data_IF_988004399396
#
_entry.id   IF_988004399396
#
_cell.length_a   1.000
_cell.length_b   1.000
_cell.length_c   1.000
_cell.angle_alpha   90.00
_cell.angle_beta   90.00
_cell.angle_gamma   90.00
#
_symmetry.space_group_name_H-M   'P 1'
#
loop_
_entity.id
_entity.type
_entity.pdbx_description
1 polymer ?
#
# COMPACT_ATOMS: atom_id res chain seq x y z
N UNK A 1 60.51 -8.34 109.72
CA UNK A 1 59.22 -8.14 110.02
C UNK A 1 58.34 -7.43 109.43
N UNK A 2 57.59 -7.99 108.67
CA UNK A 2 56.33 -6.92 108.01
C UNK A 2 56.91 -6.16 107.14
N UNK A 3 56.56 -6.55 105.95
CA UNK A 3 55.89 -6.63 104.55
C UNK A 3 54.84 -5.68 105.03
N UNK A 4 55.12 -5.02 103.20
CA UNK A 4 54.17 -4.08 102.68
C UNK A 4 54.38 -4.23 101.23
N UNK A 5 52.93 -4.47 100.67
CA UNK A 5 52.92 -4.44 99.31
C UNK A 5 52.20 -3.03 98.88
N UNK A 6 52.82 -2.63 97.28
CA UNK A 6 52.65 -1.58 96.71
C UNK A 6 51.92 -2.13 95.78
N UNK A 7 50.28 -2.27 95.39
CA UNK A 7 50.04 -2.25 94.23
C UNK A 7 49.87 -1.42 92.92
N UNK A 8 50.54 -1.41 91.75
CA UNK A 8 50.23 -0.54 90.52
C UNK A 8 49.18 -0.77 89.83
N UNK A 9 48.48 0.57 89.84
CA UNK A 9 47.26 -0.34 88.65
C UNK A 9 47.25 0.21 87.50
N UNK A 10 47.80 -1.04 86.43
CA UNK A 10 47.60 -0.67 85.34
C UNK A 10 46.39 -0.34 84.39
N UNK A 11 46.71 0.63 83.64
CA UNK A 11 45.24 1.34 83.01
C UNK A 11 45.26 0.81 81.84
N UNK A 12 44.35 -0.51 81.44
CA UNK A 12 43.92 -0.57 80.07
C UNK A 12 43.47 0.30 79.30
N UNK A 13 43.80 0.60 78.23
CA UNK A 13 42.85 1.44 77.39
C UNK A 13 42.16 0.76 76.51
N UNK A 14 40.97 0.68 76.31
CA UNK A 14 40.09 -0.05 75.51
C UNK A 14 40.29 0.94 73.92
N UNK A 15 40.66 0.48 73.03
CA UNK A 15 40.75 1.30 71.22
C UNK A 15 39.23 0.37 70.99
N UNK A 16 38.71 1.13 70.79
CA UNK A 16 37.25 0.43 70.20
C UNK A 16 37.68 0.75 68.65
N UNK A 17 37.25 -0.42 67.99
CA UNK A 17 37.50 -0.46 66.09
C UNK A 17 36.15 -0.92 65.86
N UNK A 18 35.58 0.68 65.20
CA UNK A 18 34.58 0.63 64.58
C UNK A 18 34.72 0.34 63.09
N UNK A 19 34.29 -1.00 62.72
CA UNK A 19 34.58 -1.37 61.83
C UNK A 19 32.99 -1.14 60.86
N UNK A 20 32.95 -0.12 59.97
CA UNK A 20 32.30 0.37 58.77
C UNK A 20 31.71 -0.46 58.09
N UNK A 21 30.46 -0.77 58.04
CA UNK A 21 30.18 -1.65 57.18
C UNK A 21 29.51 -0.50 55.58
N UNK A 22 30.32 -0.42 54.68
CA UNK A 22 30.24 0.31 53.83
C UNK A 22 29.37 -0.96 52.86
N UNK A 23 28.12 -0.59 53.12
CA UNK A 23 27.17 -0.73 51.67
C UNK A 23 27.49 -0.66 50.36
N UNK A 24 27.94 -1.43 49.88
CA UNK A 24 27.98 -1.14 47.96
C UNK A 24 26.35 -1.67 47.67
N UNK A 25 25.88 -0.18 47.31
CA UNK A 25 24.58 0.00 46.88
C UNK A 25 24.89 -0.73 45.25
N UNK A 26 24.32 -1.62 44.78
CA UNK A 26 24.58 -2.28 43.46
C UNK A 26 23.29 -1.71 42.89
N UNK A 27 24.01 -1.04 41.81
CA UNK A 27 22.62 -0.09 41.03
C UNK A 27 21.76 -0.71 40.50
N UNK A 28 20.36 -0.78 40.91
CA UNK A 28 19.48 -1.47 39.79
C UNK A 28 20.12 -1.20 38.30
N UNK A 29 20.17 -2.61 37.55
CA UNK A 29 19.47 -2.07 35.87
C UNK A 29 17.83 -1.10 36.39
N UNK A 30 18.50 0.32 35.32
CA UNK A 30 18.06 0.73 34.64
C UNK A 30 16.84 0.20 33.94
N UNK A 31 15.62 -0.34 33.66
CA UNK A 31 15.14 -1.11 32.73
C UNK A 31 14.78 0.15 32.07
N UNK A 32 15.32 -0.10 30.67
CA UNK A 32 15.59 0.84 29.32
C UNK A 32 13.61 0.75 29.36
N UNK A 33 13.29 2.06 29.54
CA UNK A 33 11.70 2.18 28.88
C UNK A 33 11.69 1.88 27.39
N UNK A 34 10.36 0.98 27.12
CA UNK A 34 10.76 0.20 25.80
C UNK A 34 10.40 1.93 25.08
N UNK A 35 10.81 1.99 24.11
CA UNK A 35 10.11 3.14 23.44
C UNK A 35 9.73 2.57 22.29
N UNK A 36 8.24 4.06 22.36
CA UNK A 36 7.21 3.22 21.85
C UNK A 36 7.04 4.15 20.31
N UNK A 37 5.95 3.66 19.72
CA UNK A 37 5.86 4.31 18.44
C UNK A 37 3.93 4.56 18.39
N UNK A 38 3.76 5.18 17.33
CA UNK A 38 2.47 5.21 16.97
C UNK A 38 2.09 4.70 15.80
N UNK A 39 0.65 4.04 15.51
CA UNK A 39 0.21 3.27 14.62
C UNK A 39 -1.43 3.44 15.01
N UNK A 40 -2.38 3.64 13.38
CA UNK A 40 -3.02 3.51 13.39
C UNK A 40 -4.06 2.21 13.56
N UNK A 41 -5.04 1.66 14.56
CA UNK A 41 -6.06 0.27 14.10
C UNK A 41 -7.15 0.41 13.70
N UNK A 42 -7.81 -0.22 13.14
CA UNK A 42 -9.47 -1.13 13.68
C UNK A 42 -9.74 -0.69 15.13
N UNK A 43 -10.83 -0.06 15.25
CA UNK A 43 -11.65 -0.63 16.37
C UNK A 43 -12.82 -0.81 16.04
N UNK A 44 -13.85 -1.83 16.91
CA UNK A 44 -15.16 -1.73 16.28
C UNK A 44 -15.52 -1.57 18.01
N UNK A 45 -16.75 -0.03 17.64
CA UNK A 45 -17.78 0.76 18.70
C UNK A 45 -19.12 0.54 18.14
N UNK A 46 -19.83 0.39 19.20
CA UNK A 46 -21.21 -0.14 19.01
C UNK A 46 -21.77 -0.82 17.27
N UNK A 47 -21.00 -1.84 16.63
CA UNK A 47 -20.83 -2.07 15.58
C UNK A 47 -20.75 -1.15 14.43
N UNK A 48 -19.95 -0.17 14.86
CA UNK A 48 -19.25 0.34 13.75
C UNK A 48 -17.57 0.68 13.86
N UNK A 49 -17.00 0.81 12.85
CA UNK A 49 -15.72 0.39 12.73
C UNK A 49 -15.48 1.81 12.56
N UNK A 50 -14.02 2.09 12.82
CA UNK A 50 -13.44 3.87 13.21
C UNK A 50 -12.04 3.05 13.22
N UNK A 51 -11.14 4.34 12.97
CA UNK A 51 -9.81 4.30 12.69
C UNK A 51 -9.22 4.88 14.02
N UNK A 52 -8.52 4.24 15.07
CA UNK A 52 -8.05 4.53 16.35
C UNK A 52 -6.64 4.64 16.39
N UNK A 53 -6.12 5.73 16.53
CA UNK A 53 -4.42 6.23 17.15
C UNK A 53 -4.32 4.92 18.05
N UNK A 54 -3.27 4.37 18.01
CA UNK A 54 -2.67 4.10 19.36
C UNK A 54 -1.06 3.75 19.60
N UNK A 55 -0.91 4.32 20.91
CA UNK A 55 1.33 4.29 21.25
C UNK A 55 1.36 2.68 21.40
N UNK A 56 1.94 2.12 20.64
CA UNK A 56 2.48 -0.03 20.97
C UNK A 56 3.90 0.53 21.49
N UNK A 57 5.00 -0.31 21.70
CA UNK A 57 5.91 -0.70 21.61
C UNK A 57 6.67 -1.16 20.08
N UNK A 58 7.69 -0.19 19.99
CA UNK A 58 8.45 -0.23 18.58
C UNK A 58 8.55 -1.96 18.60
N UNK A 59 8.28 -2.55 17.22
CA UNK A 59 8.65 -3.91 17.02
C UNK A 59 10.55 -4.48 17.32
N UNK A 60 10.63 -5.04 16.87
CA UNK A 60 12.16 -5.57 17.00
C UNK A 60 12.39 -6.75 15.69
N UNK A 61 12.81 -6.77 14.90
CA UNK A 61 13.08 -7.50 13.53
C UNK A 61 13.80 -9.34 14.19
N UNK A 62 12.99 -9.98 13.54
CA UNK A 62 13.44 -11.41 13.87
C UNK A 62 14.36 -11.86 12.83
N UNK A 63 14.78 -13.10 12.34
CA UNK A 63 15.28 -13.74 11.45
C UNK A 63 14.72 -13.49 10.38
N UNK A 64 15.45 -13.41 9.43
CA UNK A 64 15.10 -12.94 7.96
C UNK A 64 14.09 -11.48 8.06
N UNK A 65 13.86 -10.86 8.64
CA UNK A 65 13.18 -9.40 8.66
C UNK A 65 13.74 -8.64 8.85
N UNK A 66 13.33 -7.15 8.44
CA UNK A 66 14.23 -5.71 8.29
C UNK A 66 12.77 -5.34 9.05
N UNK A 67 13.09 -4.24 9.59
CA UNK A 67 12.72 -3.04 10.34
C UNK A 67 12.64 -2.24 9.69
N UNK A 68 11.49 -1.05 9.29
CA UNK A 68 10.66 -0.26 8.38
C UNK A 68 10.38 0.91 9.04
N UNK A 69 11.32 2.17 8.57
CA UNK A 69 10.45 3.48 9.43
C UNK A 69 9.42 3.78 8.33
N UNK A 70 8.24 3.86 8.36
CA UNK A 70 7.33 4.17 7.65
C UNK A 70 7.75 5.78 7.11
N UNK A 71 7.43 6.20 5.65
CA UNK A 71 7.75 7.90 5.34
C UNK A 71 6.70 8.59 4.93
N UNK A 72 5.62 7.08 4.34
CA UNK A 72 4.33 7.41 3.59
C UNK A 72 3.83 6.01 3.47
N UNK A 73 2.63 6.42 3.27
CA UNK A 73 1.36 4.59 2.74
C UNK A 73 0.29 5.93 1.96
N UNK A 74 -0.30 5.21 1.28
CA UNK A 74 -1.35 5.56 0.83
C UNK A 74 -2.88 5.01 0.57
N UNK A 75 -3.97 5.86 0.21
CA UNK A 75 -5.13 5.01 0.57
C UNK A 75 -5.61 4.65 -0.93
N UNK A 76 -6.18 3.18 -1.06
CA UNK A 76 -6.88 2.63 -2.24
C UNK A 76 -8.62 2.27 -1.62
N UNK A 77 -9.19 1.93 -2.62
CA UNK A 77 -10.58 2.03 -2.41
C UNK A 77 -11.20 0.62 -2.00
N UNK A 78 -10.24 -0.26 -1.67
CA UNK A 78 -10.38 -1.40 -0.54
C UNK A 78 -10.09 -0.85 1.18
N UNK A 79 -9.61 -0.21 1.11
CA UNK A 79 -8.93 0.24 2.85
C UNK A 79 -10.66 1.13 3.05
N UNK A 80 -10.93 2.13 2.27
CA UNK A 80 -12.38 2.19 2.68
C UNK A 80 -13.37 1.62 2.43
N UNK A 81 -13.80 0.56 1.80
CA UNK A 81 -14.19 -0.53 2.07
C UNK A 81 -14.22 -1.60 3.07
N UNK A 82 -13.35 -1.64 3.19
CA UNK A 82 -12.73 -2.42 5.02
C UNK A 82 -13.23 -1.82 5.98
N UNK A 83 -12.59 -0.18 6.40
CA UNK A 83 -13.63 0.47 6.93
C UNK A 83 -15.21 0.76 7.15
N UNK A 84 -15.68 0.39 5.57
CA UNK A 84 -17.51 0.44 5.76
C UNK A 84 -17.91 -1.33 5.90
N UNK A 85 -16.64 -1.97 6.23
CA UNK A 85 -17.25 -3.40 6.69
C UNK A 85 -18.00 -4.04 5.43
N UNK A 86 -17.31 -3.66 3.98
CA UNK A 86 -18.14 -4.10 2.74
C UNK A 86 -16.81 -4.61 1.70
N UNK A 87 -15.89 -5.51 2.78
CA UNK A 87 -14.86 -6.19 1.91
C UNK A 87 -14.99 -7.41 2.97
N UNK A 88 -14.42 -8.46 2.21
CA UNK A 88 -14.68 -9.54 2.65
C UNK A 88 -16.30 -10.35 3.64
N UNK A 89 -16.86 -9.47 3.38
CA UNK A 89 -18.09 -10.02 4.05
C UNK A 89 -18.18 -10.06 5.78
N UNK A 90 -17.61 -9.01 6.22
CA UNK A 90 -17.84 -8.50 7.56
C UNK A 90 -16.38 -7.41 8.51
N UNK A 91 -16.68 -7.08 9.58
CA UNK A 91 -15.97 -6.20 9.75
C UNK A 91 -14.23 -6.68 9.99
N UNK A 92 -13.40 -5.86 9.66
CA UNK A 92 -12.05 -5.78 9.87
C UNK A 92 -11.55 -6.36 11.22
N UNK A 93 -10.89 -7.41 11.75
CA UNK A 93 -10.07 -7.39 12.63
C UNK A 93 -9.52 -6.64 13.52
N UNK A 94 -10.41 -5.97 14.68
CA UNK A 94 -9.94 -5.25 15.90
C UNK A 94 -8.85 -5.49 16.11
N UNK A 95 -7.72 -4.49 15.89
CA UNK A 95 -6.10 -4.23 16.04
C UNK A 95 -5.47 -4.48 14.96
N UNK A 96 -6.46 -4.72 13.98
CA UNK A 96 -5.45 -4.67 12.40
C UNK A 96 -5.02 -3.26 11.72
N UNK A 97 -3.64 -3.59 11.82
CA UNK A 97 -3.68 -2.02 11.26
C UNK A 97 -3.75 -2.31 9.77
N UNK A 98 -4.71 -0.63 9.40
CA UNK A 98 -4.96 -0.47 7.80
C UNK A 98 -3.77 -0.53 6.95
N UNK A 99 -4.40 0.23 5.73
CA UNK A 99 -3.58 0.07 4.07
C UNK A 99 -2.16 -0.66 4.10
N UNK A 100 -2.80 -1.05 2.82
CA UNK A 100 -1.74 -2.04 2.23
C UNK A 100 -0.23 -1.43 1.29
N UNK A 101 -0.77 -0.18 1.53
CA UNK A 101 0.31 0.78 0.36
C UNK A 101 1.54 1.52 1.25
N UNK A 102 2.42 1.25 1.37
CA UNK A 102 3.68 2.47 1.99
C UNK A 102 5.07 1.88 1.47
N UNK A 103 5.85 3.17 1.52
CA UNK A 103 7.10 2.55 1.56
C UNK A 103 7.94 4.17 2.83
N UNK A 104 9.24 3.35 2.66
CA UNK A 104 9.94 4.03 4.19
C UNK A 104 11.78 3.29 3.91
N UNK A 105 11.99 3.56 5.05
CA UNK A 105 13.79 3.24 5.19
C UNK A 105 14.11 2.23 6.14
N UNK A 106 15.02 1.55 5.68
CA UNK A 106 15.37 0.31 6.07
C UNK A 106 16.20 0.78 7.83
N UNK A 107 15.97 0.67 9.15
CA UNK A 107 16.19 1.09 10.15
C UNK A 107 16.99 0.30 10.65
N UNK A 108 17.02 -1.12 10.81
CA UNK A 108 17.13 -2.21 11.61
C UNK A 108 16.95 -3.95 10.49
N UNK A 109 18.22 -4.36 10.37
CA UNK A 109 17.83 -5.48 9.90
C UNK A 109 18.02 -6.89 11.01
N UNK A 110 17.16 -7.82 10.80
CA UNK A 110 17.59 -9.49 11.86
C UNK A 110 18.62 -10.30 10.64
N UNK A 111 18.45 -10.84 11.77
CA UNK A 111 19.65 -12.52 11.46
C UNK A 111 18.99 -13.10 10.35
N UNK A 112 19.80 -13.42 9.26
CA UNK A 112 19.82 -13.90 8.14
C UNK A 112 19.36 -12.95 6.92
N UNK A 113 18.98 -11.86 7.11
CA UNK A 113 18.53 -10.77 6.19
C UNK A 113 19.89 -10.84 5.00
N UNK A 114 19.64 -10.72 3.94
CA UNK A 114 20.24 -10.32 2.47
C UNK A 114 19.65 -9.63 1.61
N UNK A 115 18.58 -9.21 1.12
CA UNK A 115 18.31 -8.46 0.62
C UNK A 115 18.60 -6.73 0.65
N UNK A 116 18.33 -6.81 2.11
CA UNK A 116 18.16 -5.26 2.50
C UNK A 116 19.41 -4.80 3.62
N UNK A 117 19.95 -3.29 3.49
CA UNK A 117 21.43 -2.75 4.95
C UNK A 117 20.59 -1.60 5.22
N UNK A 118 20.15 -1.47 6.71
CA UNK A 118 20.54 -0.18 6.73
C UNK A 118 20.80 1.21 6.08
N UNK A 119 19.47 1.98 5.95
CA UNK A 119 19.87 3.06 4.97
C UNK A 119 18.55 2.54 3.68
N UNK A 120 18.47 1.82 3.14
CA UNK A 120 17.55 1.19 2.12
C UNK A 120 16.09 1.66 1.66
N UNK A 121 16.09 2.39 0.52
CA UNK A 121 14.74 3.00 0.35
C UNK A 121 13.64 1.72 -0.20
N UNK A 122 12.58 1.56 0.82
CA UNK A 122 11.84 -0.08 -0.10
C UNK A 122 10.70 0.87 0.25
N UNK A 123 9.56 0.19 -0.33
CA UNK A 123 8.47 -0.28 -0.53
C UNK A 123 7.87 -1.40 -0.08
N UNK A 124 6.59 -1.64 0.37
CA UNK A 124 6.09 -2.60 1.29
C UNK A 124 5.68 -3.74 -0.79
N UNK A 125 5.32 -5.13 -0.58
CA UNK A 125 4.18 -5.97 -1.44
C UNK A 125 3.03 -5.62 -0.89
N UNK A 126 2.02 -5.94 -1.80
CA UNK A 126 0.72 -5.79 -1.21
C UNK A 126 0.21 -6.69 -0.52
N UNK A 127 0.49 -8.33 -1.32
CA UNK A 127 0.54 -9.45 -0.36
C UNK A 127 2.18 -10.16 -0.17
N UNK A 128 2.32 -9.66 1.46
CA UNK A 128 4.10 -9.78 1.49
C UNK A 128 4.66 -11.17 1.75
N UNK A 129 4.08 -12.46 1.14
CA UNK A 129 4.67 -13.92 0.91
C UNK A 129 4.84 -14.08 -1.00
N UNK A 130 4.06 -13.05 -1.42
CA UNK A 130 3.71 -13.49 -3.08
C UNK A 130 4.89 -12.96 -3.80
N UNK A 131 6.01 -13.99 -3.86
CA UNK A 131 6.96 -13.96 -4.59
C UNK A 131 7.06 -13.73 -5.82
N UNK A 132 6.40 -14.54 -6.78
CA UNK A 132 6.25 -14.65 -7.94
C UNK A 132 5.44 -15.89 -7.94
N UNK A 133 4.97 -16.44 -9.57
CA UNK A 133 4.38 -17.30 -10.19
C UNK A 133 2.74 -17.05 -9.88
N UNK A 134 2.06 -18.24 -9.76
CA UNK A 134 0.63 -17.95 -9.64
C UNK A 134 0.16 -18.06 -7.90
N UNK A 135 -0.92 -16.87 -8.07
CA UNK A 135 -1.63 -17.01 -6.60
C UNK A 135 -2.13 -18.15 -6.21
N UNK A 136 -2.15 -17.77 -4.76
CA UNK A 136 -2.37 -19.12 -3.82
C UNK A 136 -3.24 -18.85 -2.69
N UNK A 137 -3.47 -19.63 -1.82
CA UNK A 137 -4.57 -19.28 -0.66
C UNK A 137 -3.65 -18.60 0.43
N UNK A 138 -2.22 -19.60 0.44
CA UNK A 138 -1.25 -19.11 1.15
C UNK A 138 -0.88 -17.48 0.86
N UNK A 139 -0.54 -16.92 -0.47
CA UNK A 139 -0.05 -15.69 -0.77
C UNK A 139 -1.51 -15.05 -0.54
N UNK A 140 -2.89 -14.90 -0.44
CA UNK A 140 -3.71 -14.27 -0.73
C UNK A 140 -3.65 -13.80 1.23
N UNK A 141 -3.87 -14.98 2.01
CA UNK A 141 -3.60 -14.46 3.77
C UNK A 141 -2.60 -13.66 3.92
N UNK A 142 -1.50 -12.91 3.38
CA UNK A 142 -0.67 -12.36 3.11
C UNK A 142 -0.96 -10.77 3.08
N UNK A 143 -2.19 -10.47 2.54
CA UNK A 143 -2.65 -9.13 2.16
C UNK A 143 -2.60 -8.36 3.23
N UNK A 144 -2.04 -7.37 3.11
CA UNK A 144 -1.70 -6.07 4.19
C UNK A 144 -2.96 -5.02 4.24
N UNK A 145 -3.07 -5.11 5.42
CA UNK A 145 -4.22 -3.78 5.74
C UNK A 145 -5.60 -4.60 5.59
N UNK A 146 -5.48 -5.95 5.46
CA UNK A 146 -6.92 -6.82 5.80
C UNK A 146 -6.28 -8.00 6.25
N UNK A 147 -5.82 -9.30 6.31
CA UNK A 147 -4.96 -10.22 6.17
C UNK A 147 -4.96 -10.00 6.92
N UNK A 148 -3.01 -9.35 7.13
CA UNK A 148 -2.25 -8.96 8.04
C UNK A 148 -2.09 -7.60 8.55
N UNK A 149 -1.36 -7.29 9.30
CA UNK A 149 -1.03 -5.61 9.90
C UNK A 149 0.08 -4.89 8.37
N UNK A 150 -0.72 -3.71 7.66
CA UNK A 150 -0.60 -2.66 7.01
C UNK A 150 0.39 -1.95 7.10
N UNK A 151 0.37 -0.33 6.61
CA UNK A 151 1.54 0.40 6.27
C UNK A 151 1.07 1.54 7.45
N UNK A 152 -0.11 1.75 7.87
CA UNK A 152 -0.81 2.80 8.43
C UNK A 152 -0.04 2.86 10.18
N UNK A 153 1.57 2.67 10.26
CA UNK A 153 2.49 3.17 11.42
C UNK A 153 3.36 3.67 11.20
N UNK A 154 4.34 4.22 12.03
CA UNK A 154 5.20 4.84 12.34
C UNK A 154 6.41 3.61 12.19
N UNK A 155 6.62 2.52 12.38
CA UNK A 155 7.56 1.61 11.97
C UNK A 155 6.49 0.03 11.51
N UNK A 156 6.85 -0.86 10.62
CA UNK A 156 6.38 -2.11 10.29
C UNK A 156 7.60 -2.96 10.97
N UNK A 157 7.35 -4.15 11.10
CA UNK A 157 8.51 -5.76 11.04
C UNK A 157 8.19 -6.13 9.67
N UNK A 158 8.42 -6.48 8.70
CA UNK A 158 7.99 -7.10 7.67
C UNK A 158 9.35 -8.52 6.64
N UNK A 159 9.65 -9.29 6.66
CA UNK A 159 10.00 -10.47 5.92
C UNK A 159 10.58 -9.82 5.09
N UNK A 160 11.87 -9.90 4.26
CA UNK A 160 12.88 -9.45 3.06
C UNK A 160 12.10 -9.25 2.07
N UNK A 161 11.53 -11.04 2.05
CA UNK A 161 10.82 -11.11 0.66
C UNK A 161 9.51 -10.28 0.03
N UNK A 162 8.92 -9.72 1.34
CA UNK A 162 7.66 -8.85 1.63
C UNK A 162 7.85 -7.41 1.00
N UNK A 163 9.31 -6.79 0.71
CA UNK A 163 9.48 -5.31 0.48
C UNK A 163 10.08 -5.38 -1.14
N UNK A 164 10.57 -4.45 -1.48
CA UNK A 164 11.30 -4.23 -2.53
C UNK A 164 11.58 -2.88 -2.87
N UNK A 165 13.02 -2.68 -3.32
CA UNK A 165 13.40 -1.06 -3.40
C UNK A 165 12.85 -0.32 -4.14
N UNK A 166 12.85 1.10 -4.37
CA UNK A 166 12.06 2.02 -4.95
C UNK A 166 12.91 2.38 -5.50
N UNK A 167 12.24 3.17 -6.70
CA UNK A 167 13.63 3.47 -7.81
C UNK A 167 13.78 5.37 -7.22
N UNK A 168 15.43 5.67 -7.59
CA UNK A 168 15.80 6.22 -6.92
C UNK A 168 15.23 8.22 -6.71
N UNK A 169 14.98 7.99 -8.61
CA UNK A 169 13.88 9.35 -8.56
C UNK A 169 12.58 9.83 -7.90
N UNK A 170 12.25 8.61 -7.46
CA UNK A 170 10.92 8.47 -6.75
C UNK A 170 11.12 9.49 -5.30
N UNK A 171 10.14 9.73 -4.52
CA UNK A 171 10.13 10.36 -3.25
C UNK A 171 9.23 9.09 -2.39
N UNK A 172 9.35 9.29 -1.34
CA UNK A 172 8.50 8.16 -0.37
C UNK A 172 7.23 8.25 -0.70
N UNK A 173 6.78 9.61 -0.74
CA UNK A 173 5.57 9.95 -1.03
C UNK A 173 4.81 9.17 -2.54
N UNK A 174 5.50 9.61 -3.59
CA UNK A 174 5.26 9.06 -5.04
C UNK A 174 5.61 7.25 -4.92
N UNK A 175 6.56 6.96 -4.22
CA UNK A 175 6.57 5.44 -4.19
C UNK A 175 5.80 4.58 -3.33
N UNK A 176 5.09 5.23 -2.23
CA UNK A 176 4.23 4.52 -1.62
C UNK A 176 3.27 4.57 -2.31
N UNK A 177 2.89 4.79 -3.20
CA UNK A 177 1.11 4.75 -4.46
C UNK A 177 1.48 3.45 -5.16
N UNK A 178 2.59 2.87 -4.97
CA UNK A 178 2.69 1.67 -6.07
C UNK A 178 2.46 0.40 -5.76
N UNK A 179 1.63 0.11 -4.85
CA UNK A 179 2.23 -1.05 -3.82
C UNK A 179 0.58 -1.47 -4.80
N UNK A 180 -0.12 -1.40 -4.76
CA UNK A 180 -1.63 -1.76 -4.89
C UNK A 180 -2.12 -1.23 -6.63
N UNK A 181 -2.41 0.37 -6.61
CA UNK A 181 -3.01 0.49 -8.22
C UNK A 181 -1.89 0.32 -9.20
N UNK A 182 -0.71 0.78 -8.80
CA UNK A 182 0.52 0.80 -10.01
C UNK A 182 0.97 -1.02 -10.03
N UNK A 183 0.98 -1.38 -9.64
CA UNK A 183 1.35 -3.05 -9.71
C UNK A 183 0.10 -3.62 -10.53
N UNK A 184 -1.66 -3.15 -9.79
CA UNK A 184 -2.48 -3.83 -10.63
C UNK A 184 -2.50 -3.03 -12.01
N UNK A 185 -2.33 -2.18 -12.33
CA UNK A 185 -2.24 -1.16 -13.68
C UNK A 185 -1.56 -1.98 -14.51
N UNK A 186 -0.29 -2.23 -13.87
CA UNK A 186 1.02 -3.02 -14.49
C UNK A 186 0.35 -4.14 -15.05
N UNK A 187 0.29 -4.78 -14.19
CA UNK A 187 -0.62 -6.33 -14.51
C UNK A 187 -1.42 -6.80 -15.69
N UNK A 188 -2.27 -5.28 -15.40
CA UNK A 188 -3.31 -5.23 -16.44
C UNK A 188 -2.97 -5.00 -18.08
N UNK A 189 -2.04 -4.03 -18.01
CA UNK A 189 -1.63 -3.69 -19.27
C UNK A 189 -0.84 -4.62 -19.81
N UNK A 190 0.22 -5.09 -19.30
CA UNK A 190 1.39 -5.60 -19.55
C UNK A 190 1.75 -6.78 -19.63
N UNK A 191 1.51 -7.68 -18.35
CA UNK A 191 1.10 -8.87 -17.92
C UNK A 191 0.23 -9.97 -18.97
N UNK A 192 -0.97 -9.37 -19.11
CA UNK A 192 -2.22 -10.02 -19.10
C UNK A 192 -2.19 -9.47 -20.55
N UNK A 193 -2.39 -8.28 -20.38
CA UNK A 193 -3.06 -7.74 -21.63
C UNK A 193 -1.81 -7.56 -22.95
N UNK A 194 0.02 -7.60 -22.63
CA UNK A 194 0.19 -7.69 -23.86
C UNK A 194 0.55 -6.47 -24.45
N UNK A 195 0.41 -5.45 -23.83
CA UNK A 195 0.64 -3.79 -24.10
C UNK A 195 1.31 -3.59 -25.34
N UNK A 196 1.03 -3.12 -26.32
CA UNK A 196 1.75 -2.72 -27.72
C UNK A 196 1.69 -1.06 -27.93
N UNK A 197 2.82 -0.66 -28.36
CA UNK A 197 2.64 0.45 -29.58
C UNK A 197 1.57 0.93 -30.15
N UNK A 198 0.52 1.89 -30.47
CA UNK A 198 -0.54 1.95 -30.66
C UNK A 198 -2.18 1.45 -30.52
N UNK A 199 -1.62 0.39 -29.44
CA UNK A 199 -2.77 -0.23 -29.14
C UNK A 199 -3.67 0.71 -28.35
N UNK A 200 -5.26 0.58 -28.58
CA UNK A 200 -5.87 1.55 -27.75
C UNK A 200 -6.42 1.32 -26.39
N UNK A 201 -6.48 1.37 -25.38
CA UNK A 201 -6.14 1.33 -24.14
C UNK A 201 -7.76 2.02 -23.22
N UNK A 202 -8.76 1.53 -22.75
CA UNK A 202 -9.73 2.10 -22.57
C UNK A 202 -9.85 1.98 -20.97
N UNK A 203 -9.36 3.21 -19.99
CA UNK A 203 -9.74 3.44 -18.45
C UNK A 203 -10.68 4.18 -18.46
N UNK A 204 -11.21 3.19 -17.13
CA UNK A 204 -12.49 3.58 -16.37
C UNK A 204 -12.38 4.26 -15.46
N UNK A 205 -13.00 6.02 -15.20
CA UNK A 205 -12.87 6.55 -14.20
C UNK A 205 -10.91 7.55 -13.90
N UNK A 206 -10.65 8.57 -13.07
CA UNK A 206 -9.58 8.59 -13.47
C UNK A 206 -8.80 8.49 -11.39
N UNK A 207 -9.24 7.11 -10.66
CA UNK A 207 -8.90 6.67 -9.52
C UNK A 207 -7.08 6.49 -9.89
N UNK A 208 -6.16 5.78 -8.55
CA UNK A 208 -5.33 5.49 -9.18
C UNK A 208 -5.04 4.60 -10.35
N UNK A 209 -5.82 3.19 -10.04
CA UNK A 209 -5.37 2.36 -11.15
C UNK A 209 -5.52 2.82 -12.25
N UNK A 210 -6.32 3.57 -12.86
CA UNK A 210 -6.89 4.43 -14.34
C UNK A 210 -5.82 5.40 -14.32
N UNK A 211 -5.39 6.14 -13.29
CA UNK A 211 -4.13 7.53 -13.86
C UNK A 211 -2.74 6.55 -14.11
N UNK A 212 -2.47 5.34 -13.41
CA UNK A 212 -1.53 4.37 -13.55
C UNK A 212 -1.56 3.98 -14.98
N UNK A 213 -2.47 3.44 -15.13
CA UNK A 213 -2.67 2.64 -16.59
C UNK A 213 -2.79 3.80 -17.96
N UNK A 214 -3.10 4.97 -17.69
CA UNK A 214 -2.99 6.72 -18.41
C UNK A 214 -1.49 6.62 -18.38
N UNK A 215 -0.76 6.29 -17.72
CA UNK A 215 1.00 6.96 -17.36
C UNK A 215 1.79 5.90 -18.25
N UNK A 216 1.29 4.46 -18.10
CA UNK A 216 1.92 3.19 -18.29
C UNK A 216 1.33 2.84 -20.02
N UNK A 217 0.23 3.61 -20.70
CA UNK A 217 -0.15 3.59 -21.97
C UNK A 217 0.59 4.59 -22.77
N UNK A 218 0.82 5.81 -22.13
CA UNK A 218 1.49 6.53 -23.00
C UNK A 218 3.08 6.54 -22.49
N UNK A 219 3.72 6.15 -21.60
CA UNK A 219 5.30 5.74 -22.16
C UNK A 219 5.31 4.94 -22.76
N UNK A 220 4.24 3.59 -23.18
CA UNK A 220 4.83 2.51 -23.83
C UNK A 220 4.33 2.60 -25.32
N UNK A 221 3.82 4.21 -25.49
CA UNK A 221 3.68 4.09 -26.47
C UNK A 221 2.30 3.97 -27.36
N UNK A 222 1.00 3.63 -26.48
CA UNK A 222 0.27 2.75 -26.62
C UNK A 222 -1.05 4.21 -26.82
N UNK A 223 -2.38 4.19 -27.24
CA UNK A 223 -3.65 5.46 -27.17
C UNK A 223 -4.49 5.67 -25.79
N UNK A 224 -4.38 5.79 -25.01
CA UNK A 224 -5.20 5.56 -23.92
C UNK A 224 -6.51 6.43 -24.48
N UNK A 225 -7.93 5.83 -23.74
CA UNK A 225 -8.75 6.99 -24.04
C UNK A 225 -9.61 6.27 -22.31
N UNK A 226 -9.30 7.60 -21.58
CA UNK A 226 -9.97 8.04 -20.16
C UNK A 226 -11.24 8.12 -19.92
N UNK A 227 -12.05 7.66 -19.34
CA UNK A 227 -13.85 8.31 -18.87
C UNK A 227 -13.89 8.80 -17.34
N UNK A 228 -14.71 10.18 -17.62
CA UNK A 228 -14.36 10.48 -15.92
C UNK A 228 -16.31 10.75 -16.12
N UNK A 229 -16.73 11.67 -14.71
CA UNK A 229 -17.60 12.43 -14.52
C UNK A 229 -17.46 13.99 -14.64
N UNK A 230 -15.95 14.58 -14.59
CA UNK A 230 -15.61 15.65 -14.65
C UNK A 230 -14.88 16.36 -15.73
N UNK A 231 -15.70 17.33 -16.25
CA UNK A 231 -14.71 17.73 -17.31
C UNK A 231 -13.26 18.05 -17.29
N UNK A 232 -13.34 18.82 -15.99
CA UNK A 232 -11.78 19.57 -15.29
C UNK A 232 -11.01 17.99 -15.35
N UNK A 233 -11.13 17.18 -14.69
CA UNK A 233 -10.30 15.71 -14.97
C UNK A 233 -9.77 15.28 -15.92
N UNK A 234 -10.81 15.23 -17.05
CA UNK A 234 -10.37 14.98 -18.30
C UNK A 234 -9.62 15.99 -19.12
N UNK A 235 -9.82 17.25 -19.11
CA UNK A 235 -8.92 18.17 -19.51
C UNK A 235 -7.60 18.26 -18.89
N UNK A 236 -7.04 17.63 -17.55
CA UNK A 236 -5.97 17.16 -16.87
C UNK A 236 -5.75 16.11 -17.16
N UNK A 237 -6.50 14.85 -17.39
CA UNK A 237 -5.92 13.78 -18.47
C UNK A 237 -5.41 13.39 -19.92
N UNK A 238 -6.24 14.50 -20.48
CA UNK A 238 -5.68 15.39 -22.02
C UNK A 238 -4.26 16.09 -21.98
N UNK A 239 -3.75 16.52 -20.74
CA UNK A 239 -2.69 17.07 -20.20
C UNK A 239 -1.71 16.36 -20.38
N UNK A 240 -1.89 15.12 -19.58
CA UNK A 240 -1.27 13.76 -19.14
C UNK A 240 -1.04 12.98 -20.14
N UNK A 241 -1.30 13.13 -21.36
CA UNK A 241 -0.99 12.74 -23.04
C UNK A 241 -2.11 10.94 -23.34
N UNK A 242 -3.37 11.23 -22.81
CA UNK A 242 -4.53 10.73 -22.90
C UNK A 242 -5.07 11.31 -24.65
N UNK A 243 -5.21 10.37 -25.46
CA UNK A 243 -5.35 10.14 -26.55
C UNK A 243 -6.98 10.54 -26.93
N UNK A 244 -7.65 10.49 -25.79
CA UNK A 244 -9.24 10.08 -26.01
C UNK A 244 -10.01 11.02 -24.53
N UNK A 245 -10.56 11.06 -24.78
CA UNK A 245 -11.00 11.38 -22.95
C UNK A 245 -13.08 11.42 -23.51
N UNK A 246 -13.86 10.90 -22.51
CA UNK A 246 -15.23 10.69 -22.31
C UNK A 246 -15.60 11.19 -21.21
N UNK A 247 -16.83 12.32 -21.11
CA UNK A 247 -17.81 12.34 -20.27
C UNK A 247 -18.50 11.48 -20.36
N UNK A 248 -18.76 10.35 -19.06
CA UNK A 248 -20.22 9.34 -18.99
C UNK A 248 -20.81 10.06 -17.98
N UNK A 249 -21.21 10.95 -17.77
CA UNK A 249 -22.58 11.99 -17.14
C UNK A 249 -22.95 12.29 -18.58
N UNK A 250 -22.53 13.36 -18.92
CA UNK A 250 -23.11 13.82 -20.35
C UNK A 250 -23.29 12.89 -21.54
N UNK A 251 -22.89 11.83 -21.40
CA UNK A 251 -22.50 11.20 -22.68
C UNK A 251 -23.12 9.53 -21.90
N UNK A 252 -24.03 9.39 -21.95
CA UNK A 252 -24.37 7.51 -21.18
C UNK A 252 -23.96 6.83 -21.70
N UNK A 253 -24.34 6.80 -23.32
CA UNK A 253 -23.98 6.25 -24.72
C UNK A 253 -22.46 6.10 -24.25
N UNK A 254 -21.41 5.84 -23.25
CA UNK A 254 -19.99 6.82 -23.73
C UNK A 254 -18.89 5.68 -24.43
N UNK A 255 -19.46 4.50 -24.83
CA UNK A 255 -18.86 3.42 -25.37
C UNK A 255 -19.37 3.60 -26.80
N UNK A 256 -19.89 4.00 -27.34
CA UNK A 256 -20.02 4.71 -28.70
C UNK A 256 -18.97 5.58 -29.26
N UNK A 257 -19.08 6.17 -28.01
CA UNK A 257 -18.01 7.63 -28.52
C UNK A 257 -16.55 7.23 -28.53
N UNK A 258 -16.09 5.89 -27.29
CA UNK A 258 -14.84 5.42 -27.37
C UNK A 258 -14.88 4.70 -28.63
N UNK A 259 -15.73 3.68 -29.37
CA UNK A 259 -15.47 3.35 -30.64
C UNK A 259 -15.62 4.03 -31.87
N UNK A 260 -15.97 5.48 -32.04
CA UNK A 260 -15.70 6.64 -32.49
C UNK A 260 -14.72 7.17 -32.44
N UNK A 261 -13.91 7.40 -31.36
CA UNK A 261 -12.26 7.74 -31.65
C UNK A 261 -11.48 6.83 -32.16
N UNK A 262 -11.71 5.61 -32.12
CA UNK A 262 -10.80 4.38 -32.82
C UNK A 262 -11.43 4.09 -33.90
N UNK A 263 -12.00 5.37 -34.84
CA UNK A 263 -12.69 4.83 -35.82
C UNK A 263 -13.48 3.95 -35.88
N UNK A 264 -14.07 2.90 -35.29
CA UNK A 264 -15.32 2.13 -35.06
C UNK A 264 -13.97 0.55 -34.85
N UNK A 265 -13.18 0.59 -34.62
CA UNK A 265 -12.07 -0.48 -34.53
C UNK A 265 -12.34 -1.31 -33.35
N UNK A 266 -13.07 -0.48 -32.14
CA UNK A 266 -12.47 -0.78 -30.53
C UNK A 266 -11.71 -0.74 -30.57
N UNK A 267 -11.59 -0.80 -28.65
CA UNK A 267 -10.17 -0.82 -28.12
C UNK A 267 -9.78 -2.13 -27.59
N UNK A 268 -8.21 -2.22 -27.60
CA UNK A 268 -7.85 -3.50 -27.66
C UNK A 268 -7.69 -3.92 -26.05
N UNK A 269 -7.63 -2.96 -24.97
CA UNK A 269 -7.58 -2.96 -23.73
C UNK A 269 -8.65 -2.41 -22.80
N UNK A 270 -9.22 -3.15 -21.91
CA UNK A 270 -9.71 -2.22 -20.91
C UNK A 270 -9.46 -2.52 -19.32
N UNK A 271 -8.92 -1.30 -18.87
CA UNK A 271 -9.42 -1.96 -16.97
C UNK A 271 -10.14 -1.41 -16.72
N UNK A 272 -11.41 -2.60 -16.57
CA UNK A 272 -12.55 -2.41 -15.56
C UNK A 272 -12.60 -2.02 -14.22
N UNK A 273 -13.00 -1.18 -13.48
CA UNK A 273 -12.86 -1.08 -12.09
C UNK A 273 -14.29 -0.96 -12.16
N UNK A 274 -15.32 -0.69 -13.03
CA UNK A 274 -16.64 -0.07 -12.28
C UNK A 274 -17.26 -1.26 -11.79
N UNK A 275 -17.27 -2.20 -13.00
CA UNK A 275 -17.98 -3.41 -12.29
C UNK A 275 -19.57 -3.45 -13.49
N UNK A 276 -20.89 -3.44 -12.63
CA UNK A 276 -21.91 -4.70 -13.28
C UNK A 276 -22.56 -2.93 -14.24
N UNK A 277 -22.55 -1.95 -13.93
CA UNK A 277 -23.00 -0.81 -14.86
C UNK A 277 -21.80 -0.51 -16.13
N UNK A 278 -20.76 -0.69 -16.05
CA UNK A 278 -19.97 -0.20 -16.70
C UNK A 278 -19.36 -1.64 -17.76
N UNK A 279 -19.09 -3.09 -17.44
CA UNK A 279 -18.73 -4.04 -17.75
C UNK A 279 -19.44 -4.32 -18.84
N UNK A 280 -20.75 -4.24 -19.03
CA UNK A 280 -21.29 -4.44 -20.35
C UNK A 280 -20.96 -3.30 -21.76
N UNK A 281 -20.96 -2.15 -21.15
CA UNK A 281 -20.80 -1.00 -22.65
C UNK A 281 -18.77 -1.37 -22.29
N UNK A 282 -17.92 -1.79 -21.47
CA UNK A 282 -16.67 -1.85 -21.75
C UNK A 282 -16.95 -3.10 -23.05
N UNK A 283 -17.42 -3.92 -22.85
CA UNK A 283 -17.85 -5.21 -23.76
C UNK A 283 -18.17 -4.65 -25.31
N UNK A 284 -19.00 -3.64 -25.45
CA UNK A 284 -19.94 -2.85 -26.51
C UNK A 284 -18.30 -2.26 -26.98
N UNK A 285 -17.48 -1.34 -26.63
CA UNK A 285 -16.35 -0.62 -26.72
C UNK A 285 -15.35 -1.54 -27.10
N UNK A 286 -14.94 -2.63 -27.09
CA UNK A 286 -14.01 -3.60 -27.29
C UNK A 286 -14.13 -3.84 -28.31
N UNK A 287 -12.85 -4.39 -29.37
CA UNK A 287 -12.36 -4.88 -30.54
C UNK A 287 -12.35 -6.48 -30.59
N UNK A 288 -11.98 -6.51 -31.44
CA UNK A 288 -11.92 -7.94 -31.43
C UNK A 288 -10.67 -8.39 -31.01
N UNK A 289 -10.48 -9.93 -30.94
CA UNK A 289 -9.61 -10.34 -29.90
C UNK A 289 -9.19 -9.15 -28.65
N UNK A 290 -10.04 -8.31 -28.44
CA UNK A 290 -9.52 -7.56 -26.80
C UNK A 290 -9.73 -7.97 -25.95
N UNK A 291 -8.66 -7.48 -24.87
CA UNK A 291 -8.64 -7.85 -23.45
C UNK A 291 -9.34 -6.95 -22.24
N UNK A 292 -10.41 -7.97 -21.52
CA UNK A 292 -10.92 -7.16 -20.48
C UNK A 292 -10.31 -7.80 -19.38
N UNK A 293 -9.91 -6.57 -18.12
CA UNK A 293 -8.97 -6.43 -17.19
C UNK A 293 -9.83 -6.23 -15.89
N UNK A 294 -10.72 -7.01 -15.52
CA UNK A 294 -11.33 -7.28 -14.08
C UNK A 294 -10.74 -7.03 -12.93
N UNK A 295 -10.90 -5.50 -12.28
CA UNK A 295 -10.23 -5.04 -10.95
C UNK A 295 -10.68 -4.90 -10.02
N UNK A 296 -12.19 -4.14 -10.57
CA UNK A 296 -13.02 -3.74 -9.18
C UNK A 296 -14.44 -3.57 -9.60
N UNK A 297 -15.44 -3.46 -9.14
CA UNK A 297 -16.93 -3.60 -8.76
C UNK A 297 -17.52 -2.39 -7.97
N UNK A 298 -16.94 -0.84 -8.52
CA UNK A 298 -17.47 0.19 -7.92
C UNK A 298 -19.07 0.41 -7.88
N UNK A 299 -20.25 -0.42 -8.86
CA UNK A 299 -21.12 0.00 -9.01
C UNK A 299 -21.33 -1.77 -8.43
N UNK A 300 -20.98 -2.24 -8.00
CA UNK A 300 -21.52 -3.46 -7.79
C UNK A 300 -20.74 -5.19 -8.75
N UNK A 301 -20.96 -6.33 -8.15
CA UNK A 301 -20.10 -7.58 -9.03
C UNK A 301 -21.00 -8.41 -10.04
N UNK A 302 -22.48 -8.27 -9.27
CA UNK A 302 -23.01 -9.21 -9.57
C UNK A 302 -23.89 -8.54 -11.13
N UNK A 303 -23.02 -9.03 -12.53
CA UNK A 303 -23.84 -9.01 -13.43
C UNK A 303 -24.16 -10.39 -14.37
N UNK A 304 -25.07 -10.61 -15.39
CA UNK A 304 -24.97 -11.70 -16.36
C UNK A 304 -24.12 -10.80 -17.86
N UNK A 305 -23.19 -12.52 -17.82
CA UNK A 305 -22.02 -12.01 -18.79
C UNK A 305 -22.86 -12.43 -20.51
N UNK A 306 -22.58 -11.72 -21.37
CA UNK A 306 -23.06 -12.18 -22.14
C UNK A 306 -22.32 -12.93 -23.27
N UNK A 307 -22.45 -14.08 -22.96
CA UNK A 307 -21.44 -15.12 -23.62
C UNK A 307 -20.91 -14.93 -25.08
N UNK A 308 -22.08 -15.00 -25.93
CA UNK A 308 -22.26 -14.64 -27.10
C UNK A 308 -21.13 -13.66 -27.74
N UNK A 309 -20.82 -12.56 -27.07
CA UNK A 309 -19.97 -11.81 -27.41
C UNK A 309 -18.48 -11.46 -27.01
N UNK A 310 -18.45 -12.95 -25.95
CA UNK A 310 -16.97 -13.01 -25.87
C UNK A 310 -16.27 -14.39 -27.15
N UNK A 311 -17.47 -15.17 -27.46
CA UNK A 311 -17.25 -16.12 -28.56
C UNK A 311 -16.65 -15.34 -29.79
N UNK A 312 -17.89 -14.11 -30.46
CA UNK A 312 -17.88 -13.75 -31.80
C UNK A 312 -16.84 -12.55 -31.73
N UNK A 313 -16.48 -12.30 -30.83
CA UNK A 313 -15.39 -11.21 -30.73
C UNK A 313 -13.71 -11.98 -30.61
N UNK A 314 -13.88 -13.16 -30.05
CA UNK A 314 -12.54 -13.72 -29.46
C UNK A 314 -12.29 -13.03 -27.91
N UNK A 315 -13.03 -12.73 -27.60
CA UNK A 315 -12.55 -11.15 -26.28
C UNK A 315 -11.97 -12.72 -24.79
N UNK A 316 -10.76 -11.87 -24.89
CA UNK A 316 -10.02 -12.44 -23.16
C UNK A 316 -10.69 -12.01 -22.03
N UNK A 317 -10.80 -12.54 -21.11
CA UNK A 317 -11.69 -11.69 -19.55
C UNK A 317 -10.43 -12.41 -18.68
N UNK A 318 -9.54 -11.24 -17.96
CA UNK A 318 -9.21 -11.94 -16.66
C UNK A 318 -8.82 -10.93 -15.79
N UNK A 319 -9.72 -11.37 -14.12
CA UNK A 319 -9.63 -10.77 -12.93
C UNK A 319 -8.16 -10.77 -12.65
N UNK A 320 -8.12 -9.42 -12.17
CA UNK A 320 -6.64 -9.15 -11.98
C UNK A 320 -6.52 -8.56 -10.16
N UNK A 321 -5.93 -9.30 -9.61
CA UNK A 321 -5.45 -9.06 -7.90
C UNK A 321 -4.48 -8.70 -7.69
N UNK A 322 -3.99 -7.31 -8.38
CA UNK A 322 -2.78 -6.87 -7.50
C UNK A 322 -1.19 -7.61 -8.60
N UNK A 323 -0.56 -8.11 -7.82
CA UNK A 323 0.64 -9.02 -8.66
C UNK A 323 1.62 -9.35 -7.63
N UNK A 324 2.72 -9.85 -8.09
CA UNK A 324 3.52 -10.38 -6.91
C UNK A 324 4.99 -9.67 -6.68
N UNK A 325 5.89 -10.27 -6.00
CA UNK A 325 6.60 -9.11 -5.91
C UNK A 325 7.91 -9.28 -6.89
N UNK A 326 7.80 -10.04 -8.13
CA UNK A 326 8.79 -10.13 -9.49
C UNK A 326 8.07 -9.00 -10.48
N UNK A 327 6.16 -8.94 -10.48
CA UNK A 327 5.78 -8.02 -10.86
C UNK A 327 6.13 -6.98 -10.79
N UNK A 328 6.19 -6.36 -9.40
CA UNK A 328 6.25 -4.74 -8.78
C UNK A 328 8.06 -4.48 -9.20
N UNK A 329 8.69 -5.48 -9.09
CA UNK A 329 10.52 -5.42 -9.70
C UNK A 329 10.09 -5.00 -10.82
N UNK A 330 9.41 -5.56 -11.69
CA UNK A 330 9.68 -5.01 -13.37
C UNK A 330 8.75 -4.18 -13.58
N UNK A 331 7.82 -3.68 -12.85
CA UNK A 331 7.26 -2.66 -13.07
C UNK A 331 8.05 -1.01 -12.69
N UNK A 332 8.52 -1.53 -11.77
CA UNK A 332 9.67 -0.27 -10.78
C UNK A 332 10.58 0.07 -12.14
N UNK A 333 11.42 -1.26 -12.52
CA UNK A 333 12.11 -1.11 -14.09
C UNK A 333 11.97 -0.54 -15.00
N UNK A 334 10.55 -0.21 -15.40
CA UNK A 334 9.99 0.25 -16.66
C UNK A 334 9.69 1.85 -15.92
N UNK A 335 9.20 2.02 -14.87
CA UNK A 335 9.36 3.58 -14.07
C UNK A 335 10.07 3.84 -14.16
N UNK A 336 11.67 3.70 -13.84
CA UNK A 336 12.85 3.85 -13.75
C UNK A 336 13.67 4.39 -15.23
N UNK A 337 12.94 3.38 -16.32
CA UNK A 337 13.29 3.58 -17.81
C UNK A 337 12.77 4.85 -18.10
N UNK A 338 11.78 5.12 -18.25
CA UNK A 338 10.53 6.11 -18.61
C UNK A 338 10.44 7.25 -17.38
N UNK A 339 11.14 7.19 -16.33
CA UNK A 339 11.17 8.50 -15.24
C UNK A 339 9.97 8.74 -14.94
N UNK A 340 9.13 8.15 -14.84
CA UNK A 340 7.43 8.22 -14.53
C UNK A 340 7.26 8.70 -12.81
N UNK A 341 6.40 9.36 -12.99
CA UNK A 341 5.96 10.17 -11.54
C UNK A 341 4.71 9.89 -10.80
N UNK A 342 3.94 8.97 -10.26
CA UNK A 342 3.01 8.80 -9.92
C UNK A 342 1.95 10.14 -9.66
N UNK A 343 0.83 10.20 -9.86
CA UNK A 343 0.00 11.81 -9.59
C UNK A 343 -0.42 11.31 -8.47
N UNK A 344 0.48 12.39 -7.50
CA UNK A 344 -0.11 12.01 -6.09
C UNK A 344 -1.67 13.31 -6.00
N UNK A 345 -2.82 13.24 -5.61
CA UNK A 345 -3.59 14.15 -5.42
C UNK A 345 -3.29 14.83 -4.40
N UNK A 346 -3.69 14.72 -3.11
CA UNK A 346 -3.24 15.22 -1.40
C UNK A 346 -2.60 14.39 -0.60
N UNK A 347 -1.57 15.01 -0.27
CA UNK A 347 -0.90 14.32 1.00
C UNK A 347 -1.52 14.95 2.36
N UNK A 348 -2.20 13.94 3.18
CA UNK A 348 -2.09 14.38 4.52
C UNK A 348 -1.08 13.87 5.51
N UNK A 349 -1.51 14.57 6.84
CA UNK A 349 -0.50 14.26 7.92
C UNK A 349 -0.99 13.22 8.71
N UNK A 350 -0.15 11.96 9.61
CA UNK A 350 0.05 10.72 9.84
C UNK A 350 -1.31 11.31 10.72
N UNK A 351 -1.38 12.34 11.67
CA UNK A 351 -2.53 12.20 12.92
C UNK A 351 -3.38 13.06 12.08
N UNK A 352 -4.05 13.35 10.58
CA UNK A 352 -5.27 13.74 10.31
C UNK A 352 -5.36 12.61 8.95
N UNK A 353 -5.00 11.07 9.43
CA UNK A 353 -4.92 9.76 8.46
C UNK A 353 -6.86 9.97 8.36
N UNK A 354 -8.11 9.94 9.35
CA UNK A 354 -9.24 9.68 8.81
C UNK A 354 -9.74 11.04 7.83
N UNK A 355 -9.16 12.01 7.79
CA UNK A 355 -9.53 13.29 7.03
C UNK A 355 -9.42 12.72 5.14
N UNK A 356 -8.00 11.93 5.11
CA UNK A 356 -7.84 10.80 4.14
C UNK A 356 -8.65 10.26 3.32
N UNK A 357 -9.92 9.20 4.43
CA UNK A 357 -10.21 8.55 4.05
C UNK A 357 -11.83 8.84 3.72
N UNK A 358 -11.99 10.01 4.91
CA UNK A 358 -13.24 10.94 4.38
C UNK A 358 -13.08 11.96 2.82
N UNK A 359 -11.86 11.81 2.56
CA UNK A 359 -11.20 12.58 0.97
C UNK A 359 -11.65 11.41 -0.09
N UNK A 360 -11.00 10.29 0.69
CA UNK A 360 -11.84 9.48 -0.82
C UNK A 360 -12.93 8.64 -0.82
N UNK A 361 -13.42 9.48 0.13
CA UNK A 361 -15.15 8.53 0.44
C UNK A 361 -15.88 9.82 -0.84
N UNK A 362 -15.35 10.95 -0.84
CA UNK A 362 -16.00 12.36 -1.49
C UNK A 362 -16.06 11.92 -2.96
N UNK A 363 -15.08 11.09 -3.61
CA UNK A 363 -14.67 10.60 -4.50
C UNK A 363 -14.12 11.82 -5.62
N UNK A 364 -13.94 12.88 -4.95
CA UNK A 364 -12.84 13.88 -5.91
C UNK A 364 -11.44 13.89 -6.10
N UNK A 365 -11.01 13.07 -5.37
CA UNK A 365 -9.50 12.93 -6.32
C UNK A 365 -9.27 12.15 -7.76
N UNK A 366 -7.80 12.74 -8.20
CA UNK A 366 -7.17 12.06 -9.23
C UNK A 366 -5.73 11.60 -9.02
N UNK A 367 -5.89 10.26 -9.11
CA UNK A 367 -4.76 9.45 -8.75
C UNK A 367 -4.82 8.90 -7.12
N UNK A 368 -3.60 9.27 -6.66
CA UNK A 368 -3.64 8.89 -5.41
C UNK A 368 -3.39 9.58 -4.11
N UNK A 369 -4.04 9.31 -3.15
CA UNK A 369 -4.18 9.73 -1.42
C UNK A 369 -3.47 9.31 -0.84
N UNK A 370 -2.19 10.13 -0.19
CA UNK A 370 -0.92 9.60 0.27
C UNK A 370 -1.17 10.46 1.74
N UNK A 371 -0.67 9.67 2.98
CA UNK A 371 -0.48 9.97 4.36
C UNK A 371 0.77 10.12 4.13
N UNK A 372 1.49 11.04 4.82
CA UNK A 372 3.24 11.34 5.08
C UNK A 372 3.27 11.87 6.42
N UNK A 373 4.87 12.27 6.92
CA UNK A 373 5.11 13.28 7.87
C UNK A 373 4.73 12.22 9.57
N UNK A 374 5.21 11.19 9.48
CA UNK A 374 4.99 10.18 10.70
C UNK A 374 5.90 11.24 11.66
#
# INVERSE_FOLDING_TARGET
>A
MKTGFSQATSRLSQVLLAAGLATLAIPSPAVAQAQTMRQYQFGVFDDEVRLVMKEVAQPTPGANEVLVRVRATSLNRRDLSILQSQYGGGNPRTGLVPLSDGAGEVIGVGPGVTRFEVGDRVAGIFFASWVDGRPSARTNASARGGAIDGMLSEMIVSHEDGLVEIPEHLSFIEAATLPCAGVTAWNALFKHGGLVEDDFVLLEGTGGVSIFGLQFSVAAGARPIITSSSDEKLVRAREMGAYGTVNYRTNTEWQDEVRAITGNAGVTQVLEVGGRDTLPKAIRALGYGGHIAIIGGLSGFANAMPIGSFIGRSVKVTGIYVGSRADFEAMNAFITQHQLRPLVDKVFTFDNAPAAYDHMASGNHMGKIVIASF
#
